data_IF_302953048332
#
_entry.id   IF_302953048332
#
_cell.length_a   1.000
_cell.length_b   1.000
_cell.length_c   1.000
_cell.angle_alpha   90.00
_cell.angle_beta   90.00
_cell.angle_gamma   90.00
#
_symmetry.space_group_name_H-M   'P 1'
#
loop_
_entity.id
_entity.type
_entity.pdbx_description
1 polymer ?
#
# COMPACT_ATOMS: atom_id res chain seq x y z
N UNK A 1 -41.44 0.29 -12.08
CA UNK A 1 -41.98 -0.88 -11.69
C UNK A 1 -41.98 -2.07 -11.96
N UNK A 2 -43.40 -1.98 -13.60
CA UNK A 2 -42.86 -3.44 -13.84
C UNK A 2 -42.14 -4.12 -14.21
N UNK A 3 -40.67 -3.62 -14.92
CA UNK A 3 -39.53 -4.11 -15.40
C UNK A 3 -38.79 -4.31 -14.15
N UNK A 4 -39.04 -3.98 -13.04
CA UNK A 4 -37.97 -4.41 -11.88
C UNK A 4 -38.74 -5.83 -11.31
N UNK A 5 -40.51 -6.05 -11.33
CA UNK A 5 -41.04 -6.51 -10.99
C UNK A 5 -40.56 -8.15 -11.88
N UNK A 6 -40.74 -7.65 -13.07
CA UNK A 6 -40.22 -8.82 -14.21
C UNK A 6 -39.04 -8.94 -14.12
N UNK A 7 -37.76 -8.22 -13.95
CA UNK A 7 -36.54 -9.09 -13.48
C UNK A 7 -36.12 -9.80 -12.65
N UNK A 8 -37.38 -9.40 -11.79
CA UNK A 8 -36.84 -10.49 -10.29
C UNK A 8 -37.91 -11.92 -10.33
N UNK A 9 -38.86 -11.62 -10.74
CA UNK A 9 -39.94 -12.58 -10.90
C UNK A 9 -39.58 -13.25 -11.66
N UNK A 10 -39.12 -12.95 -13.19
CA UNK A 10 -38.71 -13.56 -14.22
C UNK A 10 -40.19 -13.85 -15.12
N UNK A 11 -41.09 -12.76 -14.79
CA UNK A 11 -42.54 -12.97 -15.18
C UNK A 11 -43.38 -11.27 -15.15
N UNK A 12 -44.24 -11.19 -16.30
CA UNK A 12 -44.64 -10.29 -16.22
C UNK A 12 -45.86 -10.08 -14.85
N UNK A 13 -45.97 -9.05 -14.18
CA UNK A 13 -47.14 -8.81 -13.02
C UNK A 13 -48.58 -9.48 -13.36
N UNK A 14 -49.61 -9.63 -12.81
CA UNK A 14 -51.07 -10.19 -13.47
C UNK A 14 -51.13 -8.68 -12.92
N UNK A 15 -52.83 -8.64 -13.36
CA UNK A 15 -53.42 -7.25 -13.17
C UNK A 15 -53.63 -6.63 -11.90
N UNK A 16 -53.61 -7.55 -10.97
CA UNK A 16 -54.40 -7.59 -9.86
C UNK A 16 -52.76 -7.04 -8.63
N UNK A 17 -51.50 -7.92 -9.17
CA UNK A 17 -50.34 -7.18 -8.73
C UNK A 17 -49.70 -6.20 -9.15
N UNK A 18 -50.21 -5.69 -10.35
CA UNK A 18 -49.32 -4.13 -11.21
C UNK A 18 -50.68 -3.16 -10.68
N UNK A 19 -51.74 -3.24 -10.32
CA UNK A 19 -52.65 -2.72 -9.19
C UNK A 19 -52.18 -2.16 -8.31
N UNK A 20 -51.46 -3.12 -7.27
CA UNK A 20 -51.19 -3.60 -6.44
C UNK A 20 -49.43 -2.19 -6.31
N UNK A 21 -49.07 -3.06 -7.45
CA UNK A 21 -47.73 -2.20 -7.48
C UNK A 21 -47.71 -0.54 -7.92
N UNK A 22 -49.00 -0.32 -8.43
CA UNK A 22 -49.27 1.19 -8.83
C UNK A 22 -50.16 2.05 -7.05
N UNK A 23 -49.95 1.13 -6.50
CA UNK A 23 -50.71 1.39 -5.10
C UNK A 23 -49.73 2.05 -4.16
N UNK A 24 -48.74 0.68 -4.20
CA UNK A 24 -47.88 1.12 -3.48
C UNK A 24 -46.55 2.14 -3.89
N UNK A 25 -46.68 2.56 -5.12
CA UNK A 25 -46.18 3.86 -5.79
C UNK A 25 -46.13 5.26 -5.45
N UNK A 26 -48.00 5.30 -5.61
CA UNK A 26 -48.56 6.74 -5.23
C UNK A 26 -48.11 7.13 -3.64
N UNK A 27 -48.49 5.55 -2.69
CA UNK A 27 -48.41 5.84 -1.49
C UNK A 27 -47.25 6.15 -1.49
N UNK A 28 -46.05 5.82 -1.53
CA UNK A 28 -44.73 6.04 -1.37
C UNK A 28 -44.83 7.40 -1.81
N UNK A 29 -45.07 8.39 -2.98
CA UNK A 29 -44.81 9.28 -3.74
C UNK A 29 -45.43 10.63 -2.89
N UNK A 30 -46.85 10.30 -2.37
CA UNK A 30 -47.37 10.98 -1.18
C UNK A 30 -46.04 11.23 -0.23
N UNK A 31 -46.57 10.34 0.18
CA UNK A 31 -45.27 10.36 1.54
C UNK A 31 -43.69 11.37 1.48
N UNK A 32 -43.30 10.81 0.45
CA UNK A 32 -41.85 11.50 -0.21
C UNK A 32 -42.28 12.91 -0.22
N UNK A 33 -43.36 13.50 -1.02
CA UNK A 33 -43.63 14.64 -1.18
C UNK A 33 -44.46 15.50 -0.16
N UNK A 34 -44.66 14.96 0.89
CA UNK A 34 -45.31 15.07 2.29
C UNK A 34 -44.03 15.43 3.39
N UNK A 35 -43.23 14.64 3.22
CA UNK A 35 -41.92 14.12 4.09
C UNK A 35 -40.70 15.64 3.25
N UNK A 36 -40.69 15.86 2.08
CA UNK A 36 -40.10 16.99 1.85
C UNK A 36 -40.68 18.57 1.74
N UNK A 37 -41.81 18.32 2.37
CA UNK A 37 -43.09 19.50 2.42
C UNK A 37 -42.58 20.43 3.49
N UNK A 38 -42.26 19.17 4.61
CA UNK A 38 -42.72 19.02 5.94
C UNK A 38 -40.83 19.44 6.43
N UNK A 39 -39.81 19.46 5.32
CA UNK A 39 -38.54 19.86 5.71
C UNK A 39 -37.45 18.09 6.12
N UNK A 40 -38.33 17.33 6.60
CA UNK A 40 -37.88 16.34 7.21
C UNK A 40 -36.12 15.76 6.27
N UNK A 41 -35.98 16.28 5.20
CA UNK A 41 -34.74 15.70 4.33
C UNK A 41 -33.72 17.23 5.15
N UNK A 42 -33.84 18.24 5.78
CA UNK A 42 -33.14 18.88 6.46
C UNK A 42 -32.49 18.46 8.00
N UNK A 43 -30.81 18.82 7.40
CA UNK A 43 -30.32 18.37 8.77
C UNK A 43 -30.59 16.75 9.18
N UNK A 44 -30.79 16.04 8.16
CA UNK A 44 -30.39 14.59 8.66
C UNK A 44 -29.42 14.11 8.15
N UNK A 45 -28.32 13.94 8.74
CA UNK A 45 -26.89 13.16 8.10
C UNK A 45 -27.18 11.91 7.66
N UNK A 46 -28.51 11.11 7.25
CA UNK A 46 -28.41 10.05 6.70
C UNK A 46 -29.18 10.29 5.50
N UNK A 47 -29.85 11.14 5.06
CA UNK A 47 -30.36 12.10 3.59
C UNK A 47 -29.22 12.26 3.28
N UNK A 48 -28.59 13.38 3.83
CA UNK A 48 -27.01 14.04 3.36
C UNK A 48 -26.05 12.97 3.03
N UNK A 49 -25.79 12.06 3.99
CA UNK A 49 -25.12 10.67 3.27
C UNK A 49 -25.38 9.89 1.51
N UNK A 50 -26.63 9.67 1.68
CA UNK A 50 -27.00 9.41 0.42
C UNK A 50 -27.00 10.21 -0.49
N UNK A 51 -27.45 11.26 -0.24
CA UNK A 51 -27.34 12.51 -1.50
C UNK A 51 -25.88 12.69 -2.13
N UNK A 52 -24.87 12.65 -1.06
CA UNK A 52 -23.45 12.55 -1.25
C UNK A 52 -22.97 11.11 -2.30
N UNK A 53 -23.80 9.76 -1.51
CA UNK A 53 -23.16 8.92 -2.18
C UNK A 53 -23.80 8.61 -3.80
N UNK A 54 -25.30 9.15 -3.89
CA UNK A 54 -25.85 9.75 -5.62
C UNK A 54 -25.04 10.05 -6.39
N UNK A 55 -24.35 11.19 -5.62
CA UNK A 55 -23.73 12.35 -6.79
C UNK A 55 -22.13 11.55 -6.92
N UNK A 56 -21.43 11.20 -5.99
CA UNK A 56 -20.32 10.34 -6.02
C UNK A 56 -20.40 9.23 -6.93
N UNK A 57 -21.42 8.51 -7.04
CA UNK A 57 -21.90 7.23 -7.82
C UNK A 57 -22.22 8.24 -9.17
N UNK A 58 -22.66 9.55 -9.53
CA UNK A 58 -22.49 10.12 -11.25
C UNK A 58 -21.30 10.23 -11.44
N UNK A 59 -20.67 10.70 -10.72
CA UNK A 59 -19.49 11.12 -10.78
C UNK A 59 -18.42 10.08 -11.39
N UNK A 60 -18.33 8.71 -10.74
CA UNK A 60 -17.82 7.66 -10.88
C UNK A 60 -18.40 7.21 -12.80
N UNK A 61 -19.73 6.98 -12.87
CA UNK A 61 -19.87 6.74 -14.64
C UNK A 61 -19.68 7.64 -15.22
N UNK A 62 -19.47 8.48 -15.00
CA UNK A 62 -18.94 9.63 -16.01
C UNK A 62 -17.11 9.68 -16.28
N UNK A 63 -16.44 9.25 -15.26
CA UNK A 63 -15.12 8.85 -15.29
C UNK A 63 -14.60 7.57 -15.71
N UNK A 64 -15.84 6.70 -15.62
CA UNK A 64 -15.49 5.00 -16.04
C UNK A 64 -15.24 4.78 -17.54
N UNK A 65 -15.32 5.51 -18.41
CA UNK A 65 -15.34 5.51 -19.88
C UNK A 65 -14.08 5.48 -20.85
N UNK A 66 -12.40 5.53 -20.05
CA UNK A 66 -11.70 5.56 -20.90
C UNK A 66 -10.85 4.79 -20.79
N UNK A 67 -11.04 3.37 -21.82
CA UNK A 67 -10.25 2.73 -21.65
C UNK A 67 -8.62 3.21 -21.99
N UNK A 68 -7.48 3.04 -21.12
CA UNK A 68 -6.13 3.46 -21.44
C UNK A 68 -5.33 2.81 -22.96
N UNK A 69 -4.46 3.20 -23.69
CA UNK A 69 -4.00 2.94 -24.93
C UNK A 69 -2.34 2.55 -24.37
N UNK A 70 -2.20 1.32 -24.98
CA UNK A 70 -0.57 1.47 -24.48
C UNK A 70 0.41 2.43 -24.79
N UNK A 71 0.69 3.26 -25.06
CA UNK A 71 1.17 4.23 -24.80
C UNK A 71 1.22 4.81 -23.61
N UNK A 72 -0.17 5.32 -22.87
CA UNK A 72 -0.30 6.08 -21.54
C UNK A 72 0.22 4.95 -20.64
N UNK A 73 -0.39 3.61 -20.90
CA UNK A 73 0.00 2.30 -19.51
C UNK A 73 1.67 2.37 -19.85
N UNK A 74 2.25 2.58 -21.04
CA UNK A 74 4.12 2.58 -21.04
C UNK A 74 4.57 3.63 -20.39
N UNK A 75 3.86 5.09 -20.74
CA UNK A 75 4.61 6.65 -19.65
C UNK A 75 3.87 6.28 -18.42
N UNK A 76 3.10 5.72 -17.74
CA UNK A 76 2.62 5.35 -16.23
C UNK A 76 3.39 4.55 -15.91
N UNK A 77 4.10 3.50 -16.50
CA UNK A 77 5.17 2.52 -16.20
C UNK A 77 6.79 3.38 -16.02
N UNK A 78 6.62 3.97 -16.80
CA UNK A 78 8.09 4.50 -16.41
C UNK A 78 8.00 6.17 -16.02
N UNK A 79 6.65 6.41 -15.49
CA UNK A 79 6.83 7.29 -14.34
C UNK A 79 6.72 6.95 -12.77
N UNK A 80 6.86 5.54 -12.86
CA UNK A 80 6.22 4.69 -11.63
C UNK A 80 7.46 3.70 -11.78
N UNK A 81 8.42 3.68 -11.64
CA UNK A 81 9.51 2.52 -12.06
C UNK A 81 9.53 1.76 -10.47
N UNK A 82 9.94 2.43 -9.60
CA UNK A 82 10.06 1.68 -8.09
C UNK A 82 8.89 0.76 -7.84
N UNK A 83 7.06 1.13 -8.31
CA UNK A 83 6.25 0.47 -8.24
C UNK A 83 6.01 -0.85 -8.92
N UNK A 84 7.08 -1.18 -10.17
CA UNK A 84 7.33 -2.07 -11.06
C UNK A 84 8.57 -2.96 -11.05
N UNK A 85 9.47 -2.44 -10.62
CA UNK A 85 10.97 -2.67 -10.37
C UNK A 85 11.26 -3.91 -9.99
N UNK A 86 11.44 -5.09 -10.86
CA UNK A 86 11.74 -6.64 -10.35
C UNK A 86 12.93 -6.16 -9.69
N UNK A 87 13.20 -6.66 -8.32
CA UNK A 87 14.08 -6.63 -7.35
C UNK A 87 15.36 -7.23 -7.86
N UNK A 88 16.81 -7.21 -7.79
CA UNK A 88 17.59 -7.79 -8.15
C UNK A 88 17.92 -8.60 -7.23
N UNK A 89 18.58 -10.14 -7.69
CA UNK A 89 18.66 -11.33 -7.10
C UNK A 89 19.77 -11.56 -7.08
N UNK A 90 20.63 -12.16 -5.86
CA UNK A 90 21.90 -12.67 -5.74
C UNK A 90 21.77 -14.05 -5.00
N UNK A 91 22.50 -15.08 -5.58
CA UNK A 91 22.88 -16.19 -5.10
C UNK A 91 24.26 -16.18 -4.73
N UNK A 92 24.09 -16.33 -3.18
CA UNK A 92 25.77 -16.20 -2.68
C UNK A 92 26.32 -17.60 -1.90
N UNK A 93 26.98 -18.08 -1.50
CA UNK A 93 27.62 -18.60 -0.28
C UNK A 93 28.13 -17.82 0.80
N UNK A 94 28.25 -18.24 1.85
CA UNK A 94 28.88 -17.59 3.31
C UNK A 94 29.45 -18.23 4.47
N UNK A 95 30.74 -17.59 5.22
CA UNK A 95 30.88 -18.72 6.19
C UNK A 95 30.64 -17.04 7.18
N UNK A 96 29.98 -17.80 8.35
CA UNK A 96 29.72 -17.01 9.54
C UNK A 96 30.61 -17.01 10.45
N UNK A 97 31.40 -15.41 10.91
CA UNK A 97 32.67 -15.51 12.32
C UNK A 97 31.50 -14.50 13.23
N UNK A 98 30.70 -15.75 14.17
CA UNK A 98 30.63 -14.85 15.71
C UNK A 98 31.42 -14.55 16.75
N UNK A 99 30.77 -12.67 16.22
CA UNK A 99 31.43 -11.67 16.62
C UNK A 99 31.10 -11.55 18.61
N UNK A 100 30.28 -11.90 18.68
CA UNK A 100 29.93 -12.24 20.16
C UNK A 100 31.09 -13.09 20.86
N UNK A 101 31.23 -14.23 19.99
CA UNK A 101 32.02 -15.68 20.81
C UNK A 101 33.57 -15.15 20.55
N UNK A 102 33.82 -14.59 19.46
CA UNK A 102 35.67 -14.19 19.16
C UNK A 102 35.64 -12.99 19.93
N UNK A 103 34.74 -11.84 20.49
CA UNK A 103 35.21 -10.40 21.21
C UNK A 103 35.53 -9.46 20.43
N UNK A 104 36.46 -8.86 20.69
CA UNK A 104 36.91 -7.81 20.18
C UNK A 104 38.34 -8.28 19.00
N UNK A 105 38.88 -9.78 18.55
CA UNK A 105 39.45 -10.50 17.50
C UNK A 105 38.83 -10.46 16.51
N UNK A 106 37.35 -10.73 16.81
CA UNK A 106 36.15 -11.31 15.36
C UNK A 106 36.77 -10.70 14.04
N UNK A 107 37.31 -9.15 13.87
CA UNK A 107 37.18 -8.90 12.84
C UNK A 107 38.80 -9.70 12.10
N UNK A 108 39.66 -9.16 13.32
CA UNK A 108 41.10 -9.41 12.75
C UNK A 108 40.99 -11.17 12.30
N UNK A 109 40.55 -12.07 12.78
CA UNK A 109 39.82 -13.67 12.88
C UNK A 109 40.02 -13.44 11.48
N UNK A 110 38.52 -12.66 11.26
CA UNK A 110 37.61 -13.09 9.73
C UNK A 110 38.39 -13.08 8.53
N UNK A 111 39.34 -11.86 8.30
CA UNK A 111 40.47 -11.28 7.82
C UNK A 111 41.44 -12.70 7.56
N UNK A 112 41.70 -13.37 8.74
CA UNK A 112 42.62 -14.70 8.27
C UNK A 112 41.98 -15.91 7.56
N UNK A 113 40.59 -15.88 8.13
CA UNK A 113 39.58 -17.26 7.82
C UNK A 113 39.38 -16.70 5.94
N UNK A 114 39.57 -15.21 5.63
CA UNK A 114 39.38 -14.85 3.96
C UNK A 114 40.90 -15.09 3.15
N UNK A 115 41.57 -14.84 4.19
CA UNK A 115 43.44 -15.41 3.51
C UNK A 115 42.92 -17.14 3.24
N UNK A 116 42.63 -17.49 3.79
CA UNK A 116 42.70 -19.57 4.04
C UNK A 116 41.32 -19.61 2.76
N UNK A 117 40.65 -19.17 2.85
CA UNK A 117 39.84 -19.20 1.99
C UNK A 117 39.91 -19.20 0.61
N UNK A 118 40.75 -17.69 0.52
CA UNK A 118 41.68 -17.46 -1.10
C UNK A 118 42.89 -18.25 -1.64
N UNK A 119 43.24 -19.41 -0.37
CA UNK A 119 44.01 -20.05 -0.62
C UNK A 119 43.37 -21.30 -0.76
N UNK A 120 42.26 -21.66 -1.17
CA UNK A 120 41.75 -22.55 -1.19
C UNK A 120 40.94 -23.93 0.07
N UNK A 121 40.89 -23.41 0.91
CA UNK A 121 40.46 -23.91 2.40
C UNK A 121 39.39 -23.96 2.39
N UNK A 122 38.25 -25.35 2.56
CA UNK A 122 36.68 -25.60 2.84
C UNK A 122 36.08 -24.96 3.74
N UNK A 123 35.22 -24.36 2.77
CA UNK A 123 34.25 -22.79 3.94
C UNK A 123 33.35 -23.38 4.70
N UNK A 124 32.85 -25.03 4.27
CA UNK A 124 32.07 -25.68 5.18
C UNK A 124 32.68 -26.08 6.59
N UNK A 125 34.37 -25.80 6.65
CA UNK A 125 34.95 -25.96 7.84
C UNK A 125 35.44 -24.74 8.52
N UNK A 126 35.59 -23.80 7.61
CA UNK A 126 36.16 -22.25 8.40
C UNK A 126 35.77 -21.73 9.21
N UNK A 127 34.22 -21.78 9.48
CA UNK A 127 34.10 -20.42 10.16
C UNK A 127 33.49 -20.99 11.51
N UNK A 128 32.28 -20.64 12.24
CA UNK A 128 31.94 -20.84 13.10
C UNK A 128 30.10 -21.35 12.73
N UNK A 129 29.81 -22.30 13.40
CA UNK A 129 28.08 -22.96 13.07
C UNK A 129 27.36 -21.36 12.91
N UNK A 130 26.48 -21.59 12.03
CA UNK A 130 25.13 -20.73 11.47
C UNK A 130 23.79 -21.24 11.60
N UNK A 131 22.32 -20.75 12.16
CA UNK A 131 21.65 -21.09 11.97
C UNK A 131 20.68 -21.11 10.76
N UNK A 132 21.09 -20.52 9.57
CA UNK A 132 20.63 -20.22 8.48
C UNK A 132 21.64 -21.29 7.46
N UNK A 133 21.45 -21.40 6.11
CA UNK A 133 22.01 -22.14 4.96
C UNK A 133 23.43 -21.67 4.75
N UNK A 134 24.57 -22.33 4.65
CA UNK A 134 25.76 -21.69 4.34
C UNK A 134 25.73 -20.98 2.76
N UNK A 135 24.52 -21.90 1.96
CA UNK A 135 24.52 -21.49 0.61
C UNK A 135 23.12 -20.96 0.83
N UNK A 136 23.20 -19.90 -0.51
CA UNK A 136 21.66 -19.07 -0.37
C UNK A 136 21.58 -18.94 -1.81
N UNK A 137 20.49 -19.72 -2.56
CA UNK A 137 20.26 -19.95 -3.98
C UNK A 137 19.73 -18.27 -4.15
N UNK A 138 19.57 -18.59 -5.84
CA UNK A 138 19.59 -17.26 -6.46
C UNK A 138 18.08 -16.33 -5.84
N UNK A 139 17.96 -15.69 -4.86
CA UNK A 139 16.87 -15.20 -3.99
C UNK A 139 17.01 -13.28 -4.17
N UNK A 140 15.56 -12.61 -3.99
CA UNK A 140 15.33 -11.50 -4.06
C UNK A 140 16.48 -10.46 -3.25
N UNK A 141 16.55 -9.53 -3.18
CA UNK A 141 16.99 -8.40 -2.26
C UNK A 141 16.35 -8.31 -0.62
N UNK A 142 15.03 -8.16 -0.90
CA UNK A 142 14.30 -7.82 -0.23
C UNK A 142 13.92 -9.50 0.24
N UNK A 143 13.95 -10.59 0.03
CA UNK A 143 14.02 -12.06 1.14
C UNK A 143 15.51 -12.02 2.05
N UNK A 144 16.40 -11.41 0.93
CA UNK A 144 17.25 -11.41 1.55
C UNK A 144 17.54 -10.25 2.89
N UNK A 145 17.31 -9.43 2.80
CA UNK A 145 16.99 -8.25 3.48
C UNK A 145 16.69 -8.67 5.05
N UNK A 146 15.23 -9.52 4.66
CA UNK A 146 14.11 -9.92 6.00
C UNK A 146 15.49 -11.05 6.59
N UNK A 147 16.26 -11.66 6.31
CA UNK A 147 17.57 -13.21 6.97
C UNK A 147 18.21 -12.12 7.31
N UNK A 148 19.16 -11.62 6.70
CA UNK A 148 20.29 -11.49 6.93
C UNK A 148 20.21 -9.33 7.51
N UNK A 149 19.13 -8.64 7.13
CA UNK A 149 19.34 -7.22 7.33
C UNK A 149 19.69 -6.76 6.15
N UNK A 150 18.93 -5.25 6.64
CA UNK A 150 19.11 -4.25 5.03
C UNK A 150 20.59 -3.69 4.71
N UNK A 151 21.55 -3.37 6.01
CA UNK A 151 22.84 -3.57 6.02
C UNK A 151 23.69 -4.03 4.98
N UNK A 152 23.60 -5.59 5.38
CA UNK A 152 23.93 -7.02 4.72
C UNK A 152 23.62 -6.98 3.35
N UNK A 153 22.81 -6.34 2.88
CA UNK A 153 21.70 -7.03 1.74
C UNK A 153 22.28 -5.91 0.43
N UNK A 154 22.20 -4.77 1.02
CA UNK A 154 22.97 -3.30 0.41
C UNK A 154 24.08 -3.84 0.06
N UNK A 155 25.44 -4.35 0.93
CA UNK A 155 26.57 -4.69 0.90
C UNK A 155 26.70 -5.47 -0.16
N UNK A 156 26.14 -6.56 -0.30
CA UNK A 156 25.73 -7.71 -1.12
C UNK A 156 26.15 -7.33 -2.37
N UNK A 157 25.14 -6.11 -3.04
CA UNK A 157 24.93 -5.13 -4.39
C UNK A 157 26.29 -4.74 -4.96
N UNK A 158 27.61 -4.81 -3.67
CA UNK A 158 28.98 -4.09 -4.30
C UNK A 158 29.50 -4.73 -4.46
N UNK A 159 29.21 -6.05 -3.63
CA UNK A 159 30.65 -7.48 -4.26
C UNK A 159 30.84 -7.50 -5.26
N UNK A 160 31.78 -7.99 -5.56
CA UNK A 160 31.91 -8.37 -6.99
C UNK A 160 32.23 -10.24 -7.14
N UNK A 161 31.19 -10.33 -7.82
CA UNK A 161 31.49 -12.07 -8.13
C UNK A 161 32.57 -12.75 -8.48
N UNK A 162 32.37 -13.97 -8.01
CA UNK A 162 33.54 -15.25 -8.12
C UNK A 162 35.10 -14.77 -7.48
N UNK A 163 34.87 -14.15 -5.72
CA UNK A 163 35.78 -14.09 -5.26
C UNK A 163 35.20 -13.98 -3.62
N UNK A 164 35.53 -14.16 -2.25
CA UNK A 164 35.20 -14.62 -1.48
C UNK A 164 36.16 -13.09 -1.15
N UNK A 165 34.77 -12.14 -0.32
CA UNK A 165 34.72 -10.93 0.13
C UNK A 165 34.37 -10.52 1.42
N UNK A 166 35.01 -9.90 1.89
CA UNK A 166 34.36 -9.54 3.62
C UNK A 166 35.88 -8.79 4.57
N UNK A 167 35.05 -8.36 5.87
CA UNK A 167 34.01 -9.21 6.55
C UNK A 167 33.29 -8.22 5.78
N UNK A 168 31.64 -8.63 5.73
CA UNK A 168 30.17 -8.33 5.88
C UNK A 168 29.35 -8.18 7.06
N UNK A 169 28.65 -6.98 7.87
CA UNK A 169 28.28 -7.23 9.01
C UNK A 169 26.46 -7.65 8.93
N UNK A 170 26.00 -8.57 9.48
CA UNK A 170 24.83 -8.62 9.54
C UNK A 170 24.29 -8.28 11.09
N UNK A 171 22.89 -8.83 10.94
CA UNK A 171 22.79 -8.59 12.41
C UNK A 171 22.85 -9.54 13.57
N UNK A 172 23.41 -10.66 12.83
CA UNK A 172 24.11 -11.87 13.46
C UNK A 172 25.72 -12.04 13.86
N UNK A 173 26.36 -10.95 12.90
CA UNK A 173 27.46 -11.07 13.31
C UNK A 173 28.68 -10.26 11.60
N UNK A 174 29.50 -11.47 11.42
CA UNK A 174 30.58 -10.84 10.48
C UNK A 174 29.93 -12.19 9.54
N UNK A 175 30.16 -11.95 8.09
CA UNK A 175 30.04 -12.64 7.35
C UNK A 175 31.46 -12.89 6.14
N UNK A 176 32.00 -13.62 5.94
CA UNK A 176 33.12 -13.56 4.61
C UNK A 176 32.00 -14.26 3.61
N UNK A 177 31.92 -13.59 2.48
CA UNK A 177 30.70 -13.71 1.36
C UNK A 177 31.82 -14.34 -0.32
N UNK A 178 30.81 -14.86 -0.92
CA UNK A 178 31.25 -15.08 -2.25
C UNK A 178 30.25 -15.03 -3.09
N UNK A 179 29.72 -14.47 -4.09
CA UNK A 179 29.06 -14.09 -4.51
C UNK A 179 28.97 -14.84 -6.10
N UNK A 180 28.10 -16.09 -6.34
CA UNK A 180 28.32 -17.05 -7.11
C UNK A 180 27.42 -16.29 -8.61
N UNK A 181 26.37 -15.40 -7.99
CA UNK A 181 25.54 -15.63 -9.43
C UNK A 181 24.75 -14.08 -9.04
N UNK A 182 24.60 -12.97 -9.67
CA UNK A 182 24.30 -11.68 -10.05
C UNK A 182 22.86 -11.57 -10.94
N UNK A 183 21.70 -10.68 -10.73
CA UNK A 183 21.01 -11.01 -11.71
C UNK A 183 20.32 -9.40 -11.40
N UNK A 184 20.73 -8.35 -12.03
CA UNK A 184 20.39 -6.73 -11.94
C UNK A 184 19.13 -6.65 -11.75
N UNK A 185 18.34 -5.96 -11.12
CA UNK A 185 17.23 -5.25 -11.20
C UNK A 185 16.76 -5.07 -12.21
N UNK A 186 15.56 -4.98 -13.16
CA UNK A 186 15.42 -4.44 -13.86
C UNK A 186 13.33 -3.77 -14.27
N UNK A 187 12.98 -2.64 -14.66
CA UNK A 187 11.91 -2.23 -15.54
C UNK A 187 11.36 -3.19 -16.02
N UNK A 188 10.33 -4.09 -15.81
CA UNK A 188 9.91 -5.10 -16.60
C UNK A 188 9.18 -4.49 -17.45
N UNK A 189 9.45 -5.40 -19.38
CA UNK A 189 8.56 -5.28 -20.12
C UNK A 189 6.84 -4.91 -20.08
N UNK A 190 6.04 -3.86 -20.37
CA UNK A 190 4.62 -3.54 -19.93
C UNK A 190 3.84 -5.11 -20.66
N UNK A 191 4.15 -5.67 -21.37
CA UNK A 191 3.45 -7.07 -21.30
C UNK A 191 3.11 -7.79 -20.76
N UNK A 192 4.50 -7.74 -19.27
CA UNK A 192 4.75 -8.71 -18.54
C UNK A 192 3.70 -8.33 -17.28
N UNK A 193 3.24 -6.70 -16.95
CA UNK A 193 2.87 -6.14 -16.25
C UNK A 193 1.78 -5.28 -15.93
N UNK A 194 0.93 -5.51 -17.64
CA UNK A 194 0.12 -4.75 -18.66
C UNK A 194 -1.30 -4.64 -17.52
N UNK A 195 -1.96 -5.59 -16.58
CA UNK A 195 -3.13 -5.56 -16.14
C UNK A 195 -2.63 -5.04 -14.83
N UNK A 196 -1.67 -4.83 -14.01
CA UNK A 196 -1.00 -4.62 -13.06
C UNK A 196 -1.06 -2.66 -13.30
N UNK A 197 -0.31 -2.66 -14.46
CA UNK A 197 -0.53 -1.12 -14.96
C UNK A 197 -1.46 -0.69 -14.90
N UNK A 198 -2.44 -1.07 -15.88
CA UNK A 198 -3.86 -0.66 -16.06
C UNK A 198 -4.36 -0.34 -15.16
N UNK A 199 -4.41 -1.16 -13.88
CA UNK A 199 -5.52 -1.02 -12.89
C UNK A 199 -4.90 -0.12 -11.94
N UNK A 200 -3.90 0.24 -12.02
CA UNK A 200 -2.97 1.53 -11.49
C UNK A 200 -3.24 2.64 -11.85
N UNK A 201 -2.79 2.53 -13.56
CA UNK A 201 -3.47 4.03 -13.93
C UNK A 201 -4.99 4.01 -13.76
N UNK A 202 -5.70 3.17 -14.24
CA UNK A 202 -7.13 3.26 -13.89
C UNK A 202 -7.79 4.37 -12.17
N UNK A 203 -7.01 3.77 -11.72
CA UNK A 203 -7.11 4.15 -10.45
C UNK A 203 -6.51 5.43 -9.86
N UNK A 204 -5.45 5.80 -10.53
CA UNK A 204 -5.07 7.28 -10.21
C UNK A 204 -5.66 8.34 -11.19
N UNK A 205 -6.37 7.91 -12.68
CA UNK A 205 -7.36 8.99 -13.48
C UNK A 205 -8.56 8.93 -13.07
N UNK A 206 -9.41 7.80 -12.24
CA UNK A 206 -10.21 8.21 -11.53
C UNK A 206 -10.19 9.12 -10.63
N UNK A 207 -9.41 8.98 -9.67
CA UNK A 207 -8.95 9.80 -8.71
C UNK A 207 -8.59 11.03 -9.15
N UNK A 208 -8.51 11.43 -9.95
CA UNK A 208 -7.45 12.40 -10.41
C UNK A 208 -8.96 12.97 -11.18
N UNK A 209 -10.08 12.18 -11.95
CA UNK A 209 -11.02 13.12 -12.75
C UNK A 209 -12.15 13.56 -11.77
N UNK A 210 -11.93 12.53 -10.45
CA UNK A 210 -13.40 13.08 -9.01
C UNK A 210 -12.67 14.39 -8.29
N UNK A 211 -11.75 14.46 -8.24
CA UNK A 211 -10.69 15.55 -7.86
C UNK A 211 -11.14 16.99 -8.45
N UNK A 212 -10.79 16.89 -9.46
CA UNK A 212 -11.16 17.89 -10.82
C UNK A 212 -12.63 18.39 -10.70
N UNK A 213 -13.66 17.16 -11.14
CA UNK A 213 -14.84 17.57 -10.82
C UNK A 213 -15.21 18.09 -9.87
N UNK A 214 -14.67 17.66 -8.42
CA UNK A 214 -15.08 18.66 -7.15
C UNK A 214 -15.07 19.50 -7.07
N UNK A 215 -13.85 19.81 -7.50
CA UNK A 215 -12.80 21.28 -7.83
C UNK A 215 -13.57 22.49 -8.63
N UNK A 216 -14.34 21.58 -9.65
CA UNK A 216 -15.34 22.82 -10.53
C UNK A 216 -16.62 22.84 -9.34
N UNK A 217 -17.08 22.02 -8.86
CA UNK A 217 -18.09 21.82 -7.90
C UNK A 217 -17.79 23.11 -6.88
N UNK A 218 -16.98 22.43 -6.21
CA UNK A 218 -16.66 23.65 -5.27
C UNK A 218 -15.97 25.11 -5.66
N UNK A 219 -15.48 25.41 -6.73
CA UNK A 219 -15.56 26.95 -6.93
C UNK A 219 -16.53 28.07 -7.39
N UNK A 220 -18.27 26.77 -7.42
CA UNK A 220 -19.47 27.60 -7.33
C UNK A 220 -19.63 27.80 -5.87
N UNK A 221 -19.21 27.54 -4.85
CA UNK A 221 -19.37 27.60 -3.72
C UNK A 221 -18.77 28.44 -2.78
N UNK A 222 -19.05 29.25 -1.87
CA UNK A 222 -18.60 30.54 -1.12
C UNK A 222 -18.11 29.58 -0.07
N UNK A 223 -16.99 28.95 0.58
CA UNK A 223 -16.88 28.37 1.64
C UNK A 223 -16.18 29.58 3.12
N UNK A 224 -16.89 29.83 3.89
CA UNK A 224 -16.61 29.87 5.56
C UNK A 224 -16.66 29.19 6.12
N UNK A 225 -15.65 28.90 6.95
CA UNK A 225 -15.02 28.38 8.28
C UNK A 225 -14.56 29.23 9.34
N UNK A 226 -15.91 28.99 10.42
CA UNK A 226 -15.84 29.66 11.20
C UNK A 226 -14.53 28.56 12.34
N UNK A 227 -14.15 29.66 12.69
CA UNK A 227 -12.77 28.86 13.80
C UNK A 227 -13.50 28.98 15.31
N UNK A 228 -14.26 27.66 15.87
CA UNK A 228 -14.44 27.76 17.04
C UNK A 228 -13.67 28.42 18.01
N UNK A 229 -14.19 29.27 18.81
CA UNK A 229 -13.71 30.23 20.08
C UNK A 229 -12.98 29.10 21.07
N UNK A 230 -11.89 28.76 21.23
CA UNK A 230 -11.40 28.06 22.70
C UNK A 230 -11.86 28.82 23.54
N UNK A 231 -12.45 28.46 24.26
CA UNK A 231 -13.03 29.20 25.38
C UNK A 231 -11.91 28.28 26.72
N UNK A 232 -10.96 29.24 27.13
CA UNK A 232 -9.81 28.88 27.88
C UNK A 232 -10.81 29.73 28.90
N UNK A 233 -12.15 28.70 29.55
CA UNK A 233 -12.01 28.88 30.85
C UNK A 233 -10.93 28.11 31.89
N UNK A 234 -9.68 29.13 32.08
CA UNK A 234 -9.33 28.29 33.71
C UNK A 234 -10.24 28.83 34.73
N UNK A 235 -10.68 27.64 34.89
CA UNK A 235 -11.48 27.65 36.51
C UNK A 235 -10.38 27.20 37.86
N UNK A 236 -10.15 28.68 37.89
CA UNK A 236 -9.35 28.73 38.97
C UNK A 236 -9.97 28.35 40.28
N UNK A 237 -9.82 27.62 41.00
CA UNK A 237 -10.61 26.63 42.30
C UNK A 237 -9.74 27.39 43.53
N UNK A 238 -10.73 28.90 43.70
CA UNK A 238 -10.22 29.43 44.90
C UNK A 238 -10.35 28.34 46.04
N UNK A 239 -9.61 27.86 46.95
CA UNK A 239 -9.47 27.46 48.26
C UNK A 239 -9.72 28.36 49.22
N UNK A 240 -10.96 29.00 49.39
CA UNK A 240 -11.10 29.75 51.04
C UNK A 240 -11.10 28.85 52.41
N UNK A 241 -10.30 28.58 53.24
CA UNK A 241 -10.53 28.38 54.15
C UNK A 241 -10.12 29.40 55.37
N UNK A 242 -11.60 29.22 56.14
CA UNK A 242 -11.77 30.14 56.99
C UNK A 242 -11.90 29.27 58.27
N UNK A 243 -11.65 29.64 59.53
CA UNK A 243 -11.74 28.93 60.68
C UNK A 243 -13.02 29.18 61.69
N UNK A 244 -13.17 28.34 62.03
CA UNK A 244 -13.67 28.03 63.36
C UNK A 244 -14.61 29.59 64.02
N UNK A 245 -15.89 29.26 64.79
CA UNK A 245 -16.18 29.10 66.44
C UNK A 245 -17.77 28.23 65.99
#
# INVERSE_FOLDING_TARGET
MVATFTRTWQRPPTEEEAKGLVEEFVRNEIYYREAVAMGLDRDDAVIRRRMRQKMEFILEDITAQAEPTDEELLAYLKQHPDSYRIDPQIAFRHVYVNAARRGKNAGAEAVEILAKLHAGADPGTAGDPFLLASEVPLSPMWDISKQFGERFSRKLLELKPGSWTGPVESGFGLHLVFVDKRVGGRLPELKAVRETVKRDWTFERQKALKDEAYAKLRGRYVVIVEKAKSDNATTSMGVDGGPRQ
#
